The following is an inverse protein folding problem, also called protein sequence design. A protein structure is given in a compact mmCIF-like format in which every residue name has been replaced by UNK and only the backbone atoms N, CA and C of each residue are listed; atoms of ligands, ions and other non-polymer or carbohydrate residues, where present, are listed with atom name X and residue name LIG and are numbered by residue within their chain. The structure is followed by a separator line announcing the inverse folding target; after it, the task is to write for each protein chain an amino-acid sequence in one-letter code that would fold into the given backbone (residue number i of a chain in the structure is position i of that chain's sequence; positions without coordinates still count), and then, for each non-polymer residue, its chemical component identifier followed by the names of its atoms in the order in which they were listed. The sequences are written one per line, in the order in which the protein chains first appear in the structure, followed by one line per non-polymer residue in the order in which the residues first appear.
data_IF_950043704261
#
_entry.id   IF_950043704261
#
_cell.length_a   1.000
_cell.length_b   1.000
_cell.length_c   1.000
_cell.angle_alpha   90.00
_cell.angle_beta   90.00
_cell.angle_gamma   90.00
#
_symmetry.space_group_name_H-M   'P 1'
#
loop_
_entity.id
_entity.type
_entity.pdbx_description
1 polymer ?
#
# COMPACT_ATOMS: atom_id res chain seq x y z
N UNK A 1 -5.22 -14.99 -14.06
CA UNK A 1 -5.35 -15.98 -13.00
C UNK A 1 -6.28 -15.22 -12.16
N UNK A 2 -7.50 -15.88 -11.65
CA UNK A 2 -8.30 -15.71 -10.59
C UNK A 2 -7.50 -15.19 -9.22
N UNK A 3 -7.60 -14.15 -8.32
CA UNK A 3 -7.33 -14.09 -7.05
C UNK A 3 -8.06 -14.97 -5.80
N UNK A 4 -7.38 -16.16 -5.45
CA UNK A 4 -7.47 -17.24 -4.94
C UNK A 4 -8.31 -16.66 -3.42
N UNK A 5 -7.61 -15.41 -2.81
CA UNK A 5 -8.02 -14.46 -1.82
C UNK A 5 -9.17 -13.57 -1.95
N UNK A 6 -9.57 -13.08 -3.47
CA UNK A 6 -10.66 -12.49 -4.01
C UNK A 6 -11.85 -13.56 -3.23
N UNK A 7 -11.52 -14.56 -3.58
CA UNK A 7 -13.21 -15.73 -3.52
C UNK A 7 -13.16 -16.38 -1.97
N UNK A 8 -12.70 -16.24 -1.72
CA UNK A 8 -12.16 -15.96 0.12
C UNK A 8 -13.17 -15.42 0.85
N UNK A 9 -14.26 -15.88 1.55
CA UNK A 9 -15.46 -14.94 2.46
C UNK A 9 -14.43 -15.26 4.03
N UNK A 10 -13.11 -16.04 4.23
CA UNK A 10 -13.06 -16.25 5.50
C UNK A 10 -11.71 -15.02 5.66
N UNK A 11 -12.16 -13.76 6.94
CA UNK A 11 -11.45 -13.17 7.28
C UNK A 11 -10.28 -13.68 7.62
N UNK A 12 -9.67 -14.46 8.57
CA UNK A 12 -8.54 -14.56 9.01
C UNK A 12 -7.71 -15.01 7.71
N UNK A 13 -8.46 -15.61 6.48
CA UNK A 13 -7.44 -15.68 5.18
C UNK A 13 -6.65 -13.98 4.53
N UNK A 14 -7.91 -12.81 4.91
CA UNK A 14 -7.39 -12.09 4.79
C UNK A 14 -6.72 -11.16 5.37
N UNK A 15 -6.79 -11.39 7.19
CA UNK A 15 -5.99 -10.56 8.06
C UNK A 15 -4.60 -11.53 8.06
N UNK A 16 -4.05 -12.93 7.91
CA UNK A 16 -2.98 -13.39 7.24
C UNK A 16 -1.90 -12.88 6.66
N UNK A 17 -3.07 -12.72 5.33
CA UNK A 17 -2.51 -11.89 3.95
C UNK A 17 -1.69 -10.69 4.38
N UNK A 18 -2.77 -9.72 4.87
CA UNK A 18 -2.58 -7.91 5.53
C UNK A 18 -1.32 -8.34 6.53
N UNK A 19 -1.12 -9.63 7.38
CA UNK A 19 0.59 -9.53 8.18
C UNK A 19 1.15 -9.43 7.57
N UNK A 20 1.23 -10.06 6.24
CA UNK A 20 2.32 -10.38 5.22
C UNK A 20 3.08 -9.21 4.38
N UNK A 21 2.41 -8.08 4.92
CA UNK A 21 3.20 -6.98 4.27
C UNK A 21 3.84 -6.51 4.86
N UNK A 22 4.67 -6.37 6.17
CA UNK A 22 5.58 -5.98 6.19
C UNK A 22 6.83 -7.05 5.56
N UNK A 23 6.95 -8.48 5.84
CA UNK A 23 7.31 -9.19 4.87
C UNK A 23 7.77 -9.02 3.13
N UNK A 24 6.40 -9.06 2.90
CA UNK A 24 6.57 -8.28 1.32
C UNK A 24 6.88 -7.42 1.08
N UNK A 25 7.17 -6.15 1.88
CA UNK A 25 7.82 -4.66 1.94
C UNK A 25 9.45 -5.09 1.97
N UNK A 26 9.87 -5.37 2.59
CA UNK A 26 11.31 -5.92 3.02
C UNK A 26 11.51 -6.66 1.69
N UNK A 27 11.08 -7.55 1.17
CA UNK A 27 11.48 -8.31 0.13
C UNK A 27 11.29 -7.72 -1.30
N UNK A 28 10.43 -6.47 -1.52
CA UNK A 28 10.71 -5.42 -2.36
C UNK A 28 12.47 -4.77 -2.49
N UNK A 29 12.08 -4.20 -0.95
CA UNK A 29 12.81 -3.39 -1.14
C UNK A 29 14.64 -4.63 -0.79
N UNK A 30 14.61 -5.81 -1.01
CA UNK A 30 16.23 -6.58 -1.41
C UNK A 30 16.08 -6.36 -3.18
N UNK A 31 14.76 -7.02 -3.58
CA UNK A 31 14.67 -6.83 -4.73
C UNK A 31 15.03 -5.87 -6.18
N UNK A 32 14.76 -4.66 -5.27
CA UNK A 32 15.15 -3.18 -5.99
C UNK A 32 15.93 -2.52 -5.29
N UNK A 33 17.32 -2.72 -5.74
CA UNK A 33 17.85 -1.21 -4.68
C UNK A 33 17.62 -0.07 -4.75
N UNK A 34 16.39 0.18 -3.68
CA UNK A 34 15.57 1.45 -3.54
C UNK A 34 15.53 1.39 -2.25
N UNK A 35 16.41 1.92 -1.09
CA UNK A 35 15.83 2.93 -0.09
C UNK A 35 14.88 4.09 -0.08
N UNK A 36 14.96 4.46 -1.69
CA UNK A 36 13.56 5.38 -1.93
C UNK A 36 11.97 5.01 -1.84
N UNK A 37 11.69 3.16 -2.28
CA UNK A 37 10.54 2.60 -2.40
C UNK A 37 9.74 2.60 -0.72
N UNK A 38 10.35 2.11 0.28
CA UNK A 38 10.23 2.00 1.60
C UNK A 38 9.97 3.25 1.84
N UNK A 39 10.68 4.34 2.17
CA UNK A 39 10.09 5.81 1.95
C UNK A 39 9.35 6.37 1.15
N UNK A 40 8.86 5.96 0.09
CA UNK A 40 7.98 6.25 -0.48
C UNK A 40 6.26 5.78 -0.49
N UNK A 41 6.46 4.35 0.22
CA UNK A 41 5.05 3.43 0.64
C UNK A 41 4.75 3.81 2.30
N UNK A 42 6.18 4.30 3.07
CA UNK A 42 5.52 4.76 4.53
C UNK A 42 5.46 6.31 4.28
N UNK A 43 5.59 6.97 3.58
CA UNK A 43 4.96 8.22 2.74
C UNK A 43 3.45 8.33 2.60
N UNK A 44 3.17 7.27 1.83
CA UNK A 44 1.72 7.27 1.22
C UNK A 44 0.74 6.79 2.31
N UNK A 45 1.53 6.07 3.36
CA UNK A 45 0.33 5.02 3.84
C UNK A 45 0.14 6.09 5.39
N UNK A 46 1.14 6.32 5.71
CA UNK A 46 1.61 6.98 7.28
C UNK A 46 1.23 8.13 7.49
N UNK A 47 2.27 8.83 6.43
CA UNK A 47 2.53 10.88 6.18
C UNK A 47 1.09 11.09 5.72
N UNK A 48 1.10 10.72 4.33
CA UNK A 48 0.17 11.62 3.40
C UNK A 48 -1.20 11.68 4.11
N UNK A 49 -2.22 10.84 4.58
CA UNK A 49 -3.23 10.27 4.67
C UNK A 49 -3.61 11.92 6.18
N UNK A 50 -2.77 11.83 6.73
CA UNK A 50 -2.50 13.34 8.05
C UNK A 50 -2.52 14.71 7.67
N UNK A 51 -1.52 14.75 6.81
CA UNK A 51 -1.34 15.63 5.86
C UNK A 51 -2.64 16.63 4.71
N UNK A 52 -3.29 15.61 3.98
CA UNK A 52 -4.27 15.93 3.10
C UNK A 52 -5.59 15.85 3.62
N UNK A 53 -5.37 15.46 4.60
CA UNK A 53 -6.60 15.67 5.82
C UNK A 53 -6.43 17.05 6.86
N UNK A 54 -6.01 17.21 7.30
CA UNK A 54 -5.46 18.13 7.70
C UNK A 54 -5.56 19.48 6.82
N UNK A 55 -5.19 19.51 5.77
CA UNK A 55 -4.92 20.39 4.87
C UNK A 55 -6.28 20.87 3.73
N UNK A 56 -6.94 19.75 3.69
CA UNK A 56 -7.88 19.54 2.72
C UNK A 56 -7.90 19.71 1.27
N UNK A 57 -6.56 20.00 0.81
CA UNK A 57 -5.90 19.36 -0.44
C UNK A 57 -4.95 18.88 -0.82
N UNK A 58 -4.30 18.49 -1.82
CA UNK A 58 -2.68 18.59 -2.35
C UNK A 58 -2.00 18.86 -3.08
N UNK A 59 -0.77 19.38 -2.40
CA UNK A 59 0.04 20.17 -3.23
C UNK A 59 0.98 19.66 -4.63
N UNK A 60 0.88 20.23 -5.31
CA UNK A 60 1.95 19.50 -6.60
C UNK A 60 3.17 19.16 -6.35
N UNK A 61 4.03 19.16 -5.47
CA UNK A 61 4.91 18.43 -4.89
C UNK A 61 4.93 16.88 -4.63
N UNK A 62 3.47 16.96 -3.68
CA UNK A 62 2.79 15.78 -3.12
C UNK A 62 2.22 14.99 -3.82
N UNK A 63 1.94 15.39 -4.95
CA UNK A 63 0.91 14.71 -6.21
C UNK A 63 2.01 14.35 -7.23
N UNK A 64 3.31 15.15 -7.40
CA UNK A 64 4.40 14.31 -8.10
C UNK A 64 5.11 13.24 -7.13
N UNK A 65 5.10 13.50 -6.13
CA UNK A 65 5.66 12.19 -5.21
C UNK A 65 4.92 11.08 -5.17
N UNK A 66 3.86 11.35 -4.92
CA UNK A 66 2.56 10.27 -5.33
C UNK A 66 2.31 9.26 -6.50
N UNK A 67 2.75 10.52 -8.15
CA UNK A 67 2.91 9.60 -8.67
C UNK A 67 4.42 8.67 -9.00
N UNK A 68 5.48 8.99 -8.27
CA UNK A 68 6.37 8.76 -8.20
C UNK A 68 6.62 7.37 -7.89
N UNK A 69 6.00 7.50 -6.15
CA UNK A 69 5.45 5.87 -5.52
C UNK A 69 4.08 4.78 -6.57
N UNK A 70 3.24 5.92 -7.08
CA UNK A 70 2.71 4.60 -8.09
C UNK A 70 3.50 4.25 -9.29
N UNK A 71 4.43 5.03 -10.04
CA UNK A 71 4.84 4.33 -10.96
C UNK A 71 6.51 3.15 -11.00
N UNK A 72 6.85 3.23 -9.14
CA UNK A 72 8.16 2.44 -8.81
C UNK A 72 6.74 1.01 -8.18
N UNK A 73 5.48 1.09 -8.08
CA UNK A 73 4.94 0.16 -7.96
C UNK A 73 4.27 -1.16 -8.86
N UNK A 74 4.41 0.07 -10.21
CA UNK A 74 4.34 -0.32 -11.68
C UNK A 74 5.52 -0.20 -12.56
N UNK A 75 4.76 -0.66 -13.83
CA UNK A 75 5.55 -0.35 -14.99
C UNK A 75 5.92 1.23 -14.78
N UNK A 76 7.38 1.28 -14.76
CA UNK A 76 8.04 2.70 -14.77
C UNK A 76 7.81 3.36 -16.42
N UNK A 77 6.85 4.87 -16.15
CA UNK A 77 6.67 5.32 -17.57
C UNK A 77 6.88 7.04 -16.89
N UNK A 78 8.32 7.19 -17.74
CA UNK A 78 9.06 8.58 -17.17
C UNK A 78 7.72 9.81 -18.40
N UNK A 79 7.24 9.65 -19.22
CA UNK A 79 6.27 10.68 -19.25
C UNK A 79 5.17 11.19 -18.70
N UNK A 80 4.82 10.05 -17.59
CA UNK A 80 3.44 10.60 -17.07
C UNK A 80 3.85 11.23 -15.41
N UNK A 81 5.35 10.78 -15.57
CA UNK A 81 6.43 11.65 -14.53
C UNK A 81 6.05 13.13 -15.09
N UNK A 82 6.74 13.65 -15.85
CA UNK A 82 6.79 15.43 -16.59
C UNK A 82 5.43 15.73 -16.77
N UNK A 83 4.59 15.39 -16.80
CA UNK A 83 2.98 15.68 -16.98
C UNK A 83 2.61 16.08 -15.54
N UNK A 84 2.74 15.82 -14.26
CA UNK A 84 2.62 16.16 -12.91
C UNK A 84 3.44 17.09 -12.17
N UNK A 85 4.98 16.83 -12.99
CA UNK A 85 5.47 17.95 -12.61
C UNK A 85 5.32 19.59 -13.37
N UNK A 86 4.66 19.27 -14.61
CA UNK A 86 3.80 20.74 -15.62
C UNK A 86 3.30 21.32 -14.79
N UNK A 87 2.25 20.27 -13.65
CA UNK A 87 1.18 21.18 -13.49
C UNK A 87 1.54 22.28 -12.25
N UNK A 88 0.73 23.44 -12.30
CA UNK A 88 0.81 24.69 -11.31
C UNK A 88 0.31 23.86 -10.02
N UNK A 89 1.03 24.53 -8.90
CA UNK A 89 0.60 24.50 -7.87
C UNK A 89 -1.04 24.43 -7.38
N UNK A 90 -1.45 25.77 -7.94
CA UNK A 90 -2.72 26.48 -7.81
C UNK A 90 -3.47 25.14 -8.74
N UNK A 91 -3.17 25.10 -9.28
CA UNK A 91 -4.52 24.43 -10.53
C UNK A 91 -4.65 22.95 -9.44
N UNK A 92 -3.42 22.54 -8.73
CA UNK A 92 -3.55 21.14 -8.49
C UNK A 92 -4.35 21.04 -6.59
N UNK A 93 -4.00 22.39 -6.19
CA UNK A 93 -5.12 22.61 -5.18
C UNK A 93 -6.49 23.05 -5.47
N UNK A 94 -6.71 23.72 -6.03
CA UNK A 94 -8.08 24.31 -6.64
C UNK A 94 -9.12 23.27 -7.16
N UNK A 95 -8.51 21.96 -7.47
CA UNK A 95 -8.93 20.83 -8.15
C UNK A 95 -9.14 19.99 -7.09
N UNK A 96 -8.41 19.35 -6.40
CA UNK A 96 -8.05 18.82 -5.42
C UNK A 96 -9.11 19.21 -4.12
N UNK A 97 -9.18 20.38 -3.90
CA UNK A 97 -9.81 20.84 -2.42
C UNK A 97 -11.39 20.46 -2.66
N UNK A 98 -11.89 20.80 -4.21
CA UNK A 98 -13.12 20.25 -4.94
C UNK A 98 -13.32 18.81 -4.42
N UNK A 99 -12.69 17.80 -5.05
CA UNK A 99 -12.74 16.68 -5.16
C UNK A 99 -12.74 15.79 -3.72
N UNK A 100 -12.13 16.54 -2.77
CA UNK A 100 -12.31 16.20 -1.72
C UNK A 100 -13.23 16.50 -0.91
N UNK A 101 -13.89 17.77 -0.93
CA UNK A 101 -15.51 18.38 -0.53
C UNK A 101 -16.53 17.07 -1.03
N UNK A 102 -16.44 16.72 -2.23
CA UNK A 102 -16.97 15.78 -3.05
C UNK A 102 -17.08 14.74 -1.99
N UNK A 103 -15.69 13.97 -1.93
CA UNK A 103 -15.37 12.75 -1.00
C UNK A 103 -15.75 12.81 0.44
N UNK A 104 -16.14 13.76 1.26
CA UNK A 104 -16.72 13.86 2.02
C UNK A 104 -18.10 13.75 1.97
N UNK A 105 -18.60 14.25 1.25
CA UNK A 105 -20.02 13.81 0.81
C UNK A 105 -20.58 12.21 0.36
N UNK A 106 -19.51 11.27 0.70
CA UNK A 106 -19.31 9.99 -0.13
C UNK A 106 -19.92 10.03 -1.64
N UNK A 107 -19.75 11.16 -2.66
CA UNK A 107 -19.74 11.51 -3.63
C UNK A 107 -18.24 11.01 -4.34
N UNK A 108 -18.14 9.63 -4.71
CA UNK A 108 -16.52 9.20 -4.96
C UNK A 108 -16.45 9.01 -6.53
N UNK A 109 -17.39 9.08 -7.19
CA UNK A 109 -17.62 9.20 -9.00
C UNK A 109 -17.25 10.41 -9.36
N UNK A 110 -18.42 11.72 -8.18
CA UNK A 110 -17.82 13.01 -8.78
C UNK A 110 -16.20 13.52 -8.90
N UNK A 111 -15.80 13.01 -7.50
CA UNK A 111 -14.82 13.49 -6.47
C UNK A 111 -13.70 12.86 -7.57
N UNK A 112 -13.56 11.58 -8.90
CA UNK A 112 -12.95 11.21 -9.15
C UNK A 112 -12.90 11.47 -10.74
N UNK A 113 -14.08 12.14 -10.94
CA UNK A 113 -14.15 12.97 -12.44
C UNK A 113 -13.58 14.43 -12.33
N UNK A 114 -13.87 15.37 -10.99
CA UNK A 114 -13.18 15.86 -10.56
C UNK A 114 -11.57 16.28 -10.80
N UNK A 115 -10.94 15.04 -10.27
CA UNK A 115 -9.37 14.92 -10.53
C UNK A 115 -9.35 14.68 -11.56
N UNK A 116 -10.06 13.74 -12.43
CA UNK A 116 -9.72 13.19 -13.86
C UNK A 116 -9.91 14.76 -14.95
N UNK A 117 -10.31 15.94 -14.33
CA UNK A 117 -10.22 16.94 -15.30
C UNK A 117 -9.50 17.57 -14.81
N UNK A 118 -8.24 17.46 -14.06
CA UNK A 118 -6.28 17.90 -14.45
C UNK A 118 -5.98 17.18 -15.58
N UNK A 119 -6.28 17.99 -16.51
CA UNK A 119 -5.91 18.22 -17.81
C UNK A 119 -4.37 19.61 -18.03
N UNK A 120 -3.40 19.12 -17.61
CA UNK A 120 -2.43 19.46 -18.11
C UNK A 120 -2.75 20.61 -19.31
N UNK A 121 -2.30 22.18 -19.29
CA UNK A 121 -2.10 22.43 -20.19
C UNK A 121 -1.24 21.82 -21.52
N UNK A 122 -2.62 21.72 -22.79
CA UNK A 122 -1.96 21.20 -23.74
C UNK A 122 -1.85 22.53 -24.71
N UNK A 123 -0.74 22.57 -24.86
CA UNK A 123 -0.03 23.43 -26.12
C UNK A 123 -0.64 22.99 -27.13
N UNK A 124 -1.48 23.81 -27.83
CA UNK A 124 -2.02 23.74 -29.59
C UNK A 124 -1.36 22.69 -30.29
N UNK A 125 -1.06 21.47 -30.04
CA UNK A 125 -0.68 20.86 -31.50
C UNK A 125 -1.29 18.99 -31.45
N UNK A 126 -1.95 18.74 -32.24
CA UNK A 126 -1.74 17.41 -32.92
C UNK A 126 -2.45 15.97 -32.62
N UNK A 127 -3.82 15.60 -32.61
CA UNK A 127 -3.86 14.39 -33.88
C UNK A 127 -3.15 13.38 -33.26
N UNK A 128 -3.08 13.00 -32.55
CA UNK A 128 -3.23 11.18 -32.57
C UNK A 128 -3.79 10.80 -31.32
N UNK A 129 -5.01 10.13 -32.61
CA UNK A 129 -6.24 10.06 -31.63
C UNK A 129 -6.11 8.75 -30.35
N UNK A 130 -6.55 9.13 -29.50
CA UNK A 130 -7.63 8.21 -28.37
C UNK A 130 -7.00 7.10 -27.37
N UNK A 131 -5.91 7.51 -27.19
CA UNK A 131 -5.33 6.59 -25.72
C UNK A 131 -4.19 6.96 -24.56
N UNK A 132 -3.84 8.48 -24.96
CA UNK A 132 -3.04 8.49 -24.01
C UNK A 132 -3.02 10.61 -23.65
N UNK A 133 -4.35 10.99 -22.68
CA UNK A 133 -4.34 12.08 -23.03
C UNK A 133 -5.45 12.19 -21.57
N UNK A 134 -5.49 11.44 -20.55
CA UNK A 134 -5.52 11.77 -19.10
C UNK A 134 -4.62 11.69 -18.20
N UNK A 135 -4.24 12.84 -18.17
CA UNK A 135 -2.61 13.38 -17.30
C UNK A 135 -2.77 12.81 -16.09
N UNK A 136 -4.40 12.84 -15.26
CA UNK A 136 -4.33 12.11 -13.95
C UNK A 136 -5.73 11.34 -14.39
N UNK A 137 -5.53 10.06 -14.64
CA UNK A 137 -6.58 9.18 -14.84
C UNK A 137 -7.47 8.71 -13.64
N UNK A 138 -8.17 7.99 -13.78
CA UNK A 138 -9.70 7.75 -12.71
C UNK A 138 -8.33 6.59 -11.64
N UNK A 139 -7.06 6.00 -12.39
CA UNK A 139 -6.35 5.41 -11.59
C UNK A 139 -5.56 6.41 -10.54
N UNK A 140 -4.91 7.34 -11.38
CA UNK A 140 -4.39 8.58 -10.35
C UNK A 140 -5.08 8.87 -9.89
N UNK A 141 -6.21 9.66 -9.93
CA UNK A 141 -7.03 10.13 -9.23
C UNK A 141 -7.30 9.48 -8.12
N UNK A 142 -7.88 8.30 -7.88
CA UNK A 142 -8.47 7.09 -7.03
C UNK A 142 -7.30 6.90 -5.96
N UNK A 143 -5.88 7.02 -6.54
CA UNK A 143 -5.07 6.91 -5.38
C UNK A 143 -4.67 8.54 -4.76
N UNK A 144 -5.09 9.00 -5.05
CA UNK A 144 -5.34 10.85 -4.51
C UNK A 144 -6.54 10.63 -3.46
N UNK A 145 -7.78 9.86 -3.78
CA UNK A 145 -8.69 9.95 -3.28
C UNK A 145 -8.08 8.62 -1.69
N UNK A 146 -7.56 7.63 -2.45
CA UNK A 146 -7.44 6.75 -1.04
C UNK A 146 -6.26 7.25 -0.18
N UNK A 147 -5.58 8.19 -0.61
CA UNK A 147 -5.07 8.97 0.83
C UNK A 147 -5.52 9.77 1.49
N UNK A 148 -6.81 10.13 0.76
CA UNK A 148 -7.74 11.40 2.01
C UNK A 148 -8.94 10.37 2.72
N UNK A 149 -9.62 9.61 1.97
CA UNK A 149 -10.44 8.41 2.78
C UNK A 149 -9.98 7.26 2.38
N UNK A 150 -10.32 6.21 2.82
CA UNK A 150 -10.19 4.72 3.39
C UNK A 150 -10.75 3.75 2.73
N UNK A 151 -11.60 4.74 2.67
CA UNK A 151 -13.04 3.57 2.41
C UNK A 151 -13.02 3.98 0.86
N UNK A 152 -12.11 4.50 0.00
CA UNK A 152 -11.40 4.65 -1.33
C UNK A 152 -10.48 3.89 -1.86
N UNK A 153 -10.63 2.71 -2.48
CA UNK A 153 -9.82 1.38 -2.78
C UNK A 153 -8.90 2.25 -3.68
N UNK A 154 -7.75 1.93 -4.04
CA UNK A 154 -6.50 2.59 -5.23
C UNK A 154 -6.67 1.88 -6.23
N UNK A 155 -7.15 2.17 -7.40
CA UNK A 155 -7.34 1.33 -8.66
C UNK A 155 -6.03 1.02 -9.39
N UNK A 156 -5.50 0.11 -8.73
CA UNK A 156 -4.04 -0.71 -9.34
C UNK A 156 -4.42 -1.59 -10.13
N UNK A 157 -3.59 -2.44 -10.84
CA UNK A 157 -3.42 -3.29 -11.80
C UNK A 157 -3.89 -5.16 -11.50
N UNK A 158 -3.21 -5.04 -9.62
CA UNK A 158 -3.58 -6.08 -9.58
C UNK A 158 -4.73 -6.51 -8.86
N UNK A 159 -5.29 -5.49 -8.41
CA UNK A 159 -6.68 -5.34 -7.76
C UNK A 159 -8.07 -5.17 -9.29
N UNK A 160 -7.46 -4.80 -10.48
CA UNK A 160 -8.22 -4.79 -11.13
C UNK A 160 -8.45 -6.47 -11.99
N UNK A 161 -7.27 -6.87 -11.71
CA UNK A 161 -7.10 -8.05 -12.05
C UNK A 161 -7.89 -9.94 -11.43
N UNK A 162 -8.11 -9.28 -10.15
CA UNK A 162 -8.40 -10.47 -9.13
C UNK A 162 -9.97 -10.04 -9.53
N UNK A 163 -10.61 -8.46 -9.92
CA UNK A 163 -11.82 -8.50 -9.81
C UNK A 163 -12.52 -8.95 -11.12
N UNK A 164 -11.85 -9.23 -12.28
CA UNK A 164 -12.64 -9.25 -13.43
C UNK A 164 -13.07 -10.45 -14.00
N UNK A 165 -13.87 -11.10 -12.90
CA UNK A 165 -15.02 -12.02 -13.13
C UNK A 165 -16.23 -11.26 -12.58
N UNK A 166 -16.26 -9.95 -11.98
CA UNK A 166 -17.11 -9.40 -11.69
C UNK A 166 -17.37 -8.03 -12.37
N UNK A 167 -16.42 -7.18 -12.26
CA UNK A 167 -16.53 -6.21 -13.43
C UNK A 167 -16.06 -6.22 -14.71
N UNK A 168 -15.80 -7.32 -15.15
CA UNK A 168 -15.15 -7.53 -16.59
C UNK A 168 -14.22 -7.14 -16.80
N UNK A 169 -13.61 -7.37 -18.07
CA UNK A 169 -11.87 -7.42 -18.77
C UNK A 169 -11.24 -5.26 -18.45
N UNK A 170 -10.25 -5.53 -17.53
CA UNK A 170 -8.99 -4.23 -17.14
C UNK A 170 -9.86 -2.83 -18.48
N UNK A 171 -10.59 -1.83 -17.71
CA UNK A 171 -10.79 -1.26 -18.38
C UNK A 171 -10.51 0.76 -16.91
N UNK A 172 -9.52 1.53 -17.47
CA UNK A 172 -9.29 2.82 -16.83
C UNK A 172 -10.35 3.79 -17.38
N UNK A 173 -11.57 3.71 -17.17
CA UNK A 173 -12.80 4.42 -17.44
C UNK A 173 -13.22 4.76 -15.83
N UNK A 174 -13.96 5.94 -15.66
CA UNK A 174 -14.82 6.44 -14.78
C UNK A 174 -15.86 5.27 -14.14
N UNK A 175 -16.54 4.84 -15.04
CA UNK A 175 -17.80 3.90 -15.05
C UNK A 175 -17.18 2.63 -14.34
N UNK A 176 -16.04 2.06 -15.38
CA UNK A 176 -15.31 1.24 -14.66
C UNK A 176 -15.23 1.12 -13.22
N UNK A 177 -14.27 2.18 -12.64
CA UNK A 177 -13.52 2.68 -11.56
C UNK A 177 -15.39 2.44 -10.48
N UNK A 178 -15.92 2.95 -10.92
CA UNK A 178 -17.37 3.20 -9.97
C UNK A 178 -17.82 1.54 -9.66
N UNK A 179 -17.44 0.58 -10.56
CA UNK A 179 -18.03 -1.11 -10.33
C UNK A 179 -16.94 -1.07 -9.30
N UNK A 180 -15.51 -0.98 -9.62
CA UNK A 180 -14.71 -1.66 -8.89
C UNK A 180 -14.80 -1.03 -7.76
N UNK A 181 -14.77 0.38 -7.41
CA UNK A 181 -15.35 0.82 -6.31
C UNK A 181 -16.29 0.23 -5.22
N UNK A 182 -17.76 0.21 -5.66
CA UNK A 182 -18.94 -0.40 -5.03
C UNK A 182 -18.52 -2.07 -5.03
N UNK A 183 -18.07 -2.80 -5.77
CA UNK A 183 -17.06 -4.38 -5.81
C UNK A 183 -16.51 -4.40 -4.33
N UNK A 184 -15.58 -3.42 -4.27
CA UNK A 184 -14.21 -4.20 -3.38
C UNK A 184 -15.04 -3.20 -1.99
N UNK A 185 -16.10 -2.35 -1.60
CA UNK A 185 -16.46 -1.92 -0.69
C UNK A 185 -17.74 -2.70 -0.37
N UNK A 186 -18.09 -3.20 -1.05
CA UNK A 186 -19.26 -4.62 -0.71
C UNK A 186 -18.23 -5.70 -0.05
N UNK A 187 -17.40 -5.87 -0.90
CA UNK A 187 -16.17 -7.04 -0.09
C UNK A 187 -15.66 -6.39 1.74
N UNK A 188 -15.37 -5.07 1.77
CA UNK A 188 -14.52 -4.93 3.25
C UNK A 188 -16.26 -5.32 4.29
N UNK A 189 -17.17 -4.41 3.67
CA UNK A 189 -18.42 -4.67 4.47
C UNK A 189 -18.99 -6.57 4.94
N UNK A 190 -18.72 -7.00 3.99
CA UNK A 190 -19.20 -8.17 4.25
C UNK A 190 -18.04 -9.20 5.37
N UNK A 191 -16.49 -8.69 4.88
CA UNK A 191 -15.85 -9.33 5.84
C UNK A 191 -15.87 -8.76 6.84
N UNK A 192 -16.51 -7.21 7.36
CA UNK A 192 -16.98 -6.85 8.57
C UNK A 192 -18.15 -7.39 9.34
N UNK A 193 -18.79 -8.00 8.61
CA UNK A 193 -19.94 -8.63 9.06
C UNK A 193 -19.77 -9.77 9.66
N UNK A 194 -18.78 -10.89 8.91
CA UNK A 194 -18.58 -12.30 9.00
C UNK A 194 -17.29 -12.36 9.94
N UNK A 195 -17.28 -11.24 10.71
CA UNK A 195 -16.22 -11.32 12.05
C UNK A 195 -17.13 -10.97 12.97
N UNK A 196 -16.93 -12.39 14.34
CA UNK A 196 -17.55 -12.32 15.53
C UNK A 196 -16.22 -11.82 16.75
N UNK A 197 -14.99 -11.85 16.33
CA UNK A 197 -13.48 -11.45 16.94
C UNK A 197 -12.50 -11.25 16.25
N UNK A 198 -12.08 -9.78 15.60
CA UNK A 198 -10.57 -9.24 15.49
C UNK A 198 -9.91 -8.80 16.46
N UNK A 199 -10.27 -8.63 17.88
CA UNK A 199 -10.00 -6.97 18.46
C UNK A 199 -9.86 -6.15 17.60
N UNK A 200 -11.03 -6.03 17.30
CA UNK A 200 -11.88 -4.74 16.78
C UNK A 200 -11.38 -4.10 15.84
N UNK A 201 -10.36 -4.54 14.78
CA UNK A 201 -10.09 -4.34 13.44
C UNK A 201 -11.38 -4.15 12.45
N UNK A 202 -11.04 -2.82 11.47
CA UNK A 202 -12.24 -2.89 10.24
C UNK A 202 -11.99 -2.84 9.57
N UNK A 203 -12.01 -3.54 8.33
CA UNK A 203 -11.74 -3.55 7.25
C UNK A 203 -12.05 -2.32 6.51
N UNK A 204 -11.13 -1.73 6.09
CA UNK A 204 -11.37 -0.86 4.62
C UNK A 204 -11.35 -0.82 3.37
N UNK A 205 -11.77 -0.55 2.14
CA UNK A 205 -11.87 -0.99 1.65
C UNK A 205 -10.26 -0.69 0.77
N UNK A 206 -9.94 0.07 0.90
CA UNK A 206 -7.67 0.58 0.71
C UNK A 206 -7.08 -0.55 1.24
N UNK A 207 -7.81 -1.75 2.28
CA UNK A 207 -6.81 -2.64 2.68
C UNK A 207 -7.13 -3.53 2.05
N UNK A 208 -8.14 -3.97 1.88
CA UNK A 208 -8.94 -5.02 0.93
C UNK A 208 -8.32 -5.35 -0.41
N UNK A 209 -8.05 -3.85 -0.86
CA UNK A 209 -7.00 -3.26 -2.24
C UNK A 209 -5.42 -3.73 -1.73
N UNK A 210 -4.93 -3.64 -0.95
CA UNK A 210 -3.22 -3.44 -0.82
C UNK A 210 -3.54 -5.42 -0.13
N UNK A 211 -4.77 -6.15 0.10
CA UNK A 211 -4.30 -7.70 -0.06
C UNK A 211 -3.65 -8.01 -0.94
N UNK A 212 -5.33 -8.02 -1.82
CA UNK A 212 -5.27 -8.35 -3.29
C UNK A 212 -3.44 -7.83 -3.97
N UNK A 213 -2.95 -6.92 -3.95
CA UNK A 213 -1.76 -6.29 -3.83
C UNK A 213 -0.27 -7.55 -3.37
N UNK A 214 -1.04 -7.68 -2.39
CA UNK A 214 0.15 -8.52 -1.53
C UNK A 214 -0.04 -9.98 -2.14
N UNK A 215 -1.07 -10.60 -2.52
CA UNK A 215 -1.26 -11.74 -2.67
C UNK A 215 -0.50 -12.23 -4.02
N UNK A 216 -0.73 -10.83 -5.60
CA UNK A 216 0.27 -10.94 -6.46
C UNK A 216 1.37 -10.33 -6.37
N UNK A 217 1.88 -10.07 -5.39
CA UNK A 217 3.11 -10.04 -5.16
C UNK A 217 3.86 -10.89 -4.51
N UNK A 218 3.73 -11.64 -3.69
CA UNK A 218 3.76 -12.25 -3.09
C UNK A 218 3.98 -14.24 -3.88
N UNK A 219 2.97 -14.33 -5.15
CA UNK A 219 3.06 -15.33 -5.94
C UNK A 219 3.95 -14.93 -7.29
N UNK A 220 4.32 -13.79 -7.28
CA UNK A 220 5.66 -12.78 -8.01
C UNK A 220 7.34 -13.48 -7.19
N UNK A 221 7.35 -13.82 -6.06
CA UNK A 221 8.26 -13.65 -5.22
C UNK A 221 8.73 -15.01 -4.84
N UNK A 222 8.16 -15.63 -5.57
CA UNK A 222 7.60 -17.38 -5.46
C UNK A 222 7.50 -18.01 -3.84
N UNK A 223 7.29 -17.13 -2.93
CA UNK A 223 6.96 -17.28 -1.88
C UNK A 223 5.08 -18.11 -1.49
N UNK A 224 5.01 -19.11 -1.43
CA UNK A 224 3.82 -20.05 -1.28
C UNK A 224 3.25 -19.37 -0.03
N UNK A 225 2.24 -19.16 0.01
CA UNK A 225 1.10 -18.68 1.08
C UNK A 225 2.02 -19.16 2.43
N UNK A 226 1.42 -18.49 3.91
CA UNK A 226 2.16 -18.76 4.84
C UNK A 226 1.12 -19.77 5.00
N UNK A 227 1.25 -20.82 5.54
CA UNK A 227 0.67 -21.62 6.37
C UNK A 227 1.20 -20.98 8.42
N UNK A 228 0.04 -21.11 8.94
CA UNK A 228 -0.13 -19.99 10.22
C UNK A 228 1.13 -20.88 11.00
N UNK A 229 1.80 -20.21 11.78
CA UNK A 229 2.90 -20.70 12.45
C UNK A 229 1.69 -21.33 13.94
N UNK A 230 2.04 -22.45 14.39
CA UNK A 230 1.66 -23.17 15.85
C UNK A 230 2.28 -21.68 16.86
N UNK A 231 1.74 -21.44 18.27
CA UNK A 231 1.70 -20.78 18.75
C UNK A 231 3.18 -21.31 19.98
N UNK A 232 3.87 -20.58 19.72
CA UNK A 232 5.69 -21.21 20.59
C UNK A 232 5.29 -21.16 22.31
N UNK A 233 5.29 -22.52 22.06
CA UNK A 233 5.62 -22.30 24.29
C UNK A 233 6.65 -22.11 24.78
N UNK A 234 6.50 -21.04 25.27
CA UNK A 234 7.75 -19.86 26.29
C UNK A 234 8.28 -21.11 27.09
N UNK A 235 9.45 -21.21 26.82
CA UNK A 235 10.45 -22.18 27.54
C UNK A 235 10.71 -20.85 29.10
N UNK A 236 10.76 -21.22 30.34
CA UNK A 236 11.07 -20.75 31.56
C UNK A 236 12.15 -20.01 31.92
N UNK A 237 12.19 -18.81 31.95
CA UNK A 237 13.39 -17.81 32.74
C UNK A 237 14.11 -18.71 33.58
N UNK A 238 15.76 -19.00 33.51
CA UNK A 238 16.29 -19.35 34.60
C UNK A 238 17.18 -18.24 35.41
N UNK A 239 16.52 -17.37 36.44
CA UNK A 239 17.18 -16.66 36.70
C UNK A 239 18.50 -17.31 37.86
N UNK A 240 19.45 -16.40 37.43
CA UNK A 240 20.76 -16.43 38.08
C UNK A 240 20.90 -15.57 38.90
N UNK A 241 21.31 -15.64 40.52
CA UNK A 241 21.23 -15.28 41.47
C UNK A 241 21.94 -15.77 42.27
N UNK A 242 23.36 -14.97 42.66
CA UNK A 242 24.34 -15.25 44.02
C UNK A 242 24.77 -16.59 43.99
N UNK A 243 25.81 -16.69 44.96
CA UNK A 243 27.07 -15.95 45.09
C UNK A 243 28.25 -16.70 45.32
N UNK A 244 29.63 -16.30 45.38
CA UNK A 244 30.69 -16.51 46.53
C UNK A 244 30.91 -18.84 46.56
N UNK A 245 32.29 -18.57 46.31
CA UNK A 245 33.64 -18.94 46.78
C UNK A 245 34.87 -19.25 45.94
N UNK A 246 35.69 -18.50 46.49
CA UNK A 246 37.42 -18.58 46.26
C UNK A 246 37.80 -19.07 47.55
N UNK A 247 38.25 -20.23 47.75
CA UNK A 247 40.06 -19.83 47.90
C UNK A 247 40.89 -20.91 47.34
N UNK A 248 42.13 -20.37 47.57
CA UNK A 248 43.79 -20.91 48.37
C UNK A 248 44.52 -21.48 47.11
N UNK A 249 45.55 -21.04 46.67
CA UNK A 249 46.82 -21.20 46.99
C UNK A 249 47.66 -22.65 47.08
N UNK A 250 48.32 -22.95 46.13
CA UNK A 250 49.66 -23.85 46.50
C UNK A 250 50.74 -23.50 45.95
N UNK A 251 51.67 -22.47 46.36
CA UNK A 251 52.83 -22.34 45.50
C UNK A 251 53.94 -23.54 46.26
N UNK A 252 54.99 -24.21 45.64
CA UNK A 252 56.33 -25.05 45.71
C UNK A 252 57.39 -24.69 45.01
N UNK A 253 57.94 -24.83 46.03
CA UNK A 253 59.97 -24.00 45.42
C UNK A 253 60.86 -25.02 44.94
N UNK A 254 61.64 -24.62 44.49
CA UNK A 254 63.32 -25.08 44.62
C UNK A 254 63.74 -25.79 43.90
N UNK A 255 65.01 -25.93 43.38
CA UNK A 255 66.45 -26.86 43.15
C UNK A 255 66.57 -26.64 41.41
N UNK A 256 67.69 -25.59 40.98
CA UNK A 256 68.96 -25.69 41.33
C UNK A 256 69.84 -26.83 40.89
N UNK A 257 70.67 -26.30 39.41
CA UNK A 257 71.89 -26.77 39.18
C UNK A 257 71.97 -27.88 38.53
N UNK A 258 72.78 -28.16 37.49
CA UNK A 258 74.07 -27.88 36.90
C UNK A 258 74.26 -28.15 35.48
N UNK A 259 75.65 -27.28 35.20
CA UNK A 259 76.66 -27.77 33.56
C UNK A 259 76.27 -27.76 32.41
#
# INVERSE_FOLDING_TARGET
MSSSLWNSADAAEWRAMYDTYDNVRESLEVRMELDKLEALEKWFHAELPLLVRAQGYITQPQLSKLMQWKLSKGKWRPRLQSFVDALTNKQVIDLSTKAFAACTKKSYREATAVLSELKGVRSTCLSIEFLTAFQVGPATASAVLAAFDPAVPFMGDEALNALTSEIGARQYTLPHFVRFLDTVQAKASALNESITDDGGHVWTAQQVQLCLWLEQAAQSSGSTTPKAKPPTKKRPKRSASSELQLPANKRTTRGSSTR
#
